data_IF_252191716199
#
_entry.id   IF_252191716199
#
_cell.length_a   1.000
_cell.length_b   1.000
_cell.length_c   1.000
_cell.angle_alpha   90.00
_cell.angle_beta   90.00
_cell.angle_gamma   90.00
#
_symmetry.space_group_name_H-M   'P 1'
#
loop_
_entity.id
_entity.type
_entity.pdbx_description
1 polymer ?
#
# COMPACT_ATOMS: atom_id res chain seq x y z
N UNK A 1 -53.14 -23.41 -43.98
CA UNK A 1 -52.69 -22.97 -43.31
C UNK A 1 -51.79 -21.96 -44.24
N UNK A 2 -51.45 -21.24 -45.03
CA UNK A 2 -51.38 -19.80 -44.94
C UNK A 2 -50.03 -19.36 -44.60
N UNK A 3 -49.75 -18.88 -46.38
CA UNK A 3 -49.15 -17.54 -46.50
C UNK A 3 -47.69 -17.38 -46.87
N UNK A 4 -47.06 -17.81 -48.10
CA UNK A 4 -46.04 -17.25 -48.85
C UNK A 4 -46.49 -15.28 -49.10
N UNK A 5 -45.50 -14.64 -48.65
CA UNK A 5 -45.17 -14.04 -50.16
C UNK A 5 -43.38 -13.78 -49.87
N UNK A 6 -42.68 -14.15 -50.63
CA UNK A 6 -41.85 -13.83 -52.57
C UNK A 6 -41.26 -12.37 -52.27
N UNK A 7 -40.09 -12.77 -52.87
CA UNK A 7 -39.40 -11.63 -53.61
C UNK A 7 -38.06 -10.49 -52.65
N UNK A 8 -37.10 -10.21 -53.14
CA UNK A 8 -36.50 -10.07 -54.66
C UNK A 8 -34.82 -9.80 -54.49
N UNK A 9 -34.13 -10.57 -55.85
CA UNK A 9 -33.31 -9.83 -56.35
C UNK A 9 -32.29 -9.17 -55.90
N UNK A 10 -30.53 -8.74 -55.85
CA UNK A 10 -29.78 -8.92 -56.91
C UNK A 10 -28.64 -9.19 -56.95
N UNK A 11 -27.71 -9.53 -57.80
CA UNK A 11 -26.69 -10.13 -57.71
C UNK A 11 -25.81 -8.38 -58.35
N UNK A 12 -24.26 -8.49 -58.31
CA UNK A 12 -23.36 -8.02 -59.19
C UNK A 12 -22.70 -6.58 -59.06
N UNK A 13 -21.88 -5.81 -59.03
CA UNK A 13 -20.58 -6.41 -59.10
C UNK A 13 -19.54 -5.03 -58.65
N UNK A 14 -18.34 -6.18 -59.00
CA UNK A 14 -16.64 -5.72 -58.58
C UNK A 14 -17.08 -3.90 -59.17
N UNK A 15 -16.30 -3.24 -57.80
CA UNK A 15 -15.58 -2.21 -58.43
C UNK A 15 -14.50 -2.40 -57.58
N UNK A 16 -13.18 -3.02 -58.15
CA UNK A 16 -12.15 -2.64 -57.36
C UNK A 16 -11.34 -1.56 -57.58
N UNK A 17 -11.03 -1.18 -55.99
CA UNK A 17 -10.52 -0.03 -55.40
C UNK A 17 -8.92 -0.48 -55.30
N UNK A 18 -8.26 0.16 -56.16
CA UNK A 18 -6.84 -0.17 -55.93
C UNK A 18 -6.34 0.52 -55.10
N UNK A 19 -5.98 0.08 -53.93
CA UNK A 19 -5.12 0.75 -53.01
C UNK A 19 -3.68 0.18 -52.99
N UNK A 20 -2.60 1.44 -52.92
CA UNK A 20 -1.20 1.33 -53.21
C UNK A 20 -0.75 0.54 -51.96
N UNK A 21 0.42 0.02 -52.01
CA UNK A 21 1.38 -0.31 -51.12
C UNK A 21 2.08 0.59 -50.40
N UNK A 22 1.76 0.60 -48.93
CA UNK A 22 2.47 1.39 -48.24
C UNK A 22 2.37 0.99 -46.86
N UNK A 23 2.88 0.17 -46.28
CA UNK A 23 4.41 0.09 -45.18
C UNK A 23 3.90 0.84 -44.41
N UNK A 24 3.74 0.34 -43.08
CA UNK A 24 4.13 0.80 -41.61
C UNK A 24 3.85 1.65 -41.34
N UNK A 25 3.17 1.55 -40.01
CA UNK A 25 3.67 2.18 -38.37
C UNK A 25 2.77 1.42 -37.43
N UNK A 26 3.39 0.31 -36.86
CA UNK A 26 2.96 -0.06 -35.51
C UNK A 26 3.28 0.89 -34.77
N UNK A 27 1.62 1.73 -34.50
CA UNK A 27 1.74 2.91 -32.98
C UNK A 27 1.75 1.76 -31.81
N UNK A 28 3.50 1.11 -31.44
CA UNK A 28 3.20 0.38 -30.44
C UNK A 28 3.44 1.79 -29.81
N UNK A 29 2.73 2.57 -28.93
CA UNK A 29 2.78 3.46 -27.55
C UNK A 29 3.27 2.30 -26.65
N UNK A 30 4.83 2.37 -26.48
CA UNK A 30 5.51 2.09 -25.24
C UNK A 30 4.98 3.14 -24.09
N UNK A 31 3.77 2.13 -23.31
CA UNK A 31 3.19 2.65 -22.44
C UNK A 31 4.93 3.21 -21.41
N UNK A 32 5.42 3.78 -20.82
CA UNK A 32 6.48 3.98 -19.53
C UNK A 32 5.58 3.60 -18.86
N UNK A 33 5.79 2.46 -18.36
CA UNK A 33 5.12 2.22 -16.74
C UNK A 33 6.10 3.06 -16.23
N UNK A 34 5.35 4.22 -15.67
CA UNK A 34 5.64 5.32 -14.74
C UNK A 34 5.19 4.27 -13.67
N UNK A 35 6.53 4.22 -12.61
CA UNK A 35 6.46 3.54 -11.75
C UNK A 35 5.38 3.22 -10.79
N UNK A 36 5.17 2.15 -10.53
CA UNK A 36 3.93 2.25 -9.53
C UNK A 36 4.33 2.47 -8.10
N UNK A 37 5.07 3.26 -7.67
CA UNK A 37 5.84 3.62 -6.40
C UNK A 37 4.50 4.01 -5.31
N UNK A 38 4.46 3.59 -4.32
CA UNK A 38 3.76 4.04 -3.27
C UNK A 38 4.52 5.08 -2.19
N UNK A 39 4.04 6.19 -1.53
CA UNK A 39 4.37 7.31 -1.34
C UNK A 39 3.67 7.49 -0.11
N UNK A 40 5.03 7.58 0.87
CA UNK A 40 4.32 8.39 2.79
C UNK A 40 4.50 9.62 2.91
N UNK A 41 3.43 10.33 2.84
CA UNK A 41 3.74 11.39 2.85
C UNK A 41 3.04 12.23 4.14
N UNK A 42 3.91 13.28 5.28
CA UNK A 42 3.16 13.81 6.27
C UNK A 42 1.69 14.73 6.24
N UNK A 43 1.10 14.11 6.97
CA UNK A 43 -0.69 13.98 6.71
C UNK A 43 -1.29 14.54 8.20
N UNK A 44 -2.19 15.15 8.11
CA UNK A 44 -3.50 14.82 9.39
C UNK A 44 -4.40 13.80 8.90
N UNK A 45 -4.64 12.54 10.12
CA UNK A 45 -6.10 11.99 9.54
C UNK A 45 -6.92 12.54 9.12
N UNK A 46 -8.22 11.69 8.59
CA UNK A 46 -9.19 12.32 7.99
C UNK A 46 -10.14 12.96 9.10
N UNK A 47 -10.90 14.07 8.84
CA UNK A 47 -12.25 14.37 9.69
C UNK A 47 -13.17 13.17 9.84
N UNK A 48 -13.90 13.28 10.68
CA UNK A 48 -15.53 12.23 10.39
C UNK A 48 -15.95 12.43 9.06
N UNK A 49 -16.37 11.36 8.23
CA UNK A 49 -16.65 11.38 7.66
C UNK A 49 -17.85 10.17 7.44
N UNK A 50 -18.71 9.56 8.31
CA UNK A 50 -19.37 8.62 8.21
C UNK A 50 -19.05 7.15 7.68
N UNK A 51 -17.83 7.24 7.37
CA UNK A 51 -17.37 6.18 6.46
C UNK A 51 -16.48 4.98 7.57
N UNK A 52 -16.56 4.02 7.15
CA UNK A 52 -15.89 2.56 7.90
C UNK A 52 -14.42 2.99 7.22
N UNK A 53 -13.31 2.19 8.55
CA UNK A 53 -12.22 1.78 8.14
C UNK A 53 -11.74 0.34 9.24
N UNK A 54 -10.69 -0.09 8.31
CA UNK A 54 -9.56 -1.20 8.41
C UNK A 54 -8.87 -0.81 9.76
N UNK A 55 -8.55 -1.22 10.76
CA UNK A 55 -7.46 -0.50 11.02
C UNK A 55 -6.32 -1.93 11.92
N UNK A 56 -5.26 -2.11 10.76
CA UNK A 56 -4.12 -2.64 11.22
C UNK A 56 -3.17 -2.59 12.22
N UNK A 57 -3.21 -3.46 13.62
CA UNK A 57 -2.27 -2.97 14.76
C UNK A 57 -1.21 -3.76 14.68
N UNK A 58 0.00 -3.42 14.69
CA UNK A 58 1.77 -4.13 15.14
C UNK A 58 2.59 -4.06 16.13
N UNK A 59 2.74 -4.81 16.91
CA UNK A 59 3.90 -3.91 17.83
C UNK A 59 2.62 -4.27 18.93
N UNK A 60 3.78 -3.24 20.28
CA UNK A 60 2.97 -3.11 21.17
C UNK A 60 2.87 -4.40 22.37
N UNK A 61 4.04 -4.87 22.37
CA UNK A 61 4.60 -5.79 23.35
C UNK A 61 4.56 -5.95 24.75
N UNK A 62 5.68 -4.54 24.86
CA UNK A 62 5.37 -3.84 25.73
C UNK A 62 5.84 -2.37 26.18
N UNK A 63 5.75 -2.19 26.89
CA UNK A 63 5.95 -0.38 27.55
C UNK A 63 7.07 0.51 27.34
N UNK A 64 8.20 -0.30 26.90
CA UNK A 64 8.77 -0.38 25.93
C UNK A 64 9.33 0.00 24.97
N UNK A 65 8.12 -0.46 23.78
CA UNK A 65 8.65 -1.04 23.05
C UNK A 65 8.49 -0.03 21.82
N UNK A 66 9.36 0.68 20.99
CA UNK A 66 9.24 1.40 20.04
C UNK A 66 8.55 1.19 18.82
N UNK A 67 8.27 -0.66 18.45
CA UNK A 67 8.32 -0.85 17.13
C UNK A 67 6.72 -1.00 16.98
N UNK A 68 6.38 -0.23 17.49
CA UNK A 68 4.24 0.16 17.11
C UNK A 68 4.22 0.97 16.09
N UNK A 69 3.18 0.25 14.92
CA UNK A 69 2.54 0.98 14.07
C UNK A 69 1.06 0.33 13.62
N UNK A 70 0.65 1.71 13.32
CA UNK A 70 -0.82 1.35 12.94
C UNK A 70 -1.18 1.81 11.77
N UNK A 71 -1.93 0.92 10.71
CA UNK A 71 -2.39 1.08 9.36
C UNK A 71 -3.67 1.59 9.45
N UNK A 72 -4.00 2.48 9.07
CA UNK A 72 -5.68 2.64 8.90
C UNK A 72 -6.32 2.53 7.05
N UNK A 73 -6.94 2.09 6.67
CA UNK A 73 -7.28 1.26 5.57
C UNK A 73 -9.00 1.55 5.59
N UNK A 74 -9.19 2.72 4.33
CA UNK A 74 -10.79 2.99 3.82
C UNK A 74 -12.01 1.70 3.94
N UNK A 75 -12.51 0.84 3.90
CA UNK A 75 -13.47 -0.15 3.61
C UNK A 75 -14.35 0.20 2.66
N UNK A 76 -15.11 1.24 1.91
CA UNK A 76 -15.47 1.59 0.48
C UNK A 76 -15.26 1.96 -0.50
N UNK A 77 -13.34 1.66 -0.13
CA UNK A 77 -12.50 2.09 -1.81
C UNK A 77 -12.42 0.79 -2.35
N UNK A 78 -11.42 1.31 -3.53
CA UNK A 78 -11.53 0.61 -4.57
C UNK A 78 -10.01 -0.20 -3.70
N UNK A 79 -9.04 0.09 -2.97
CA UNK A 79 -7.82 -0.53 -2.59
C UNK A 79 -7.83 -1.48 -1.55
N UNK A 80 -7.36 -2.64 -1.44
CA UNK A 80 -7.38 -3.84 -0.30
C UNK A 80 -5.91 -3.86 0.18
N UNK A 81 -5.91 -3.17 0.83
CA UNK A 81 -4.86 -3.09 2.07
C UNK A 81 -4.55 -4.60 2.80
N UNK A 82 -3.75 -5.58 2.64
CA UNK A 82 -3.53 -6.90 3.40
C UNK A 82 -2.29 -6.85 3.95
N UNK A 83 -1.80 -7.27 4.66
CA UNK A 83 -0.84 -7.63 5.42
C UNK A 83 -0.11 -9.02 4.96
N UNK A 84 1.47 -8.57 4.33
CA UNK A 84 2.28 -9.65 4.29
C UNK A 84 2.42 -10.35 5.50
N UNK A 85 1.56 -11.03 5.92
CA UNK A 85 1.91 -11.85 7.18
C UNK A 85 2.26 -13.03 7.03
N UNK A 86 4.15 -13.41 7.36
CA UNK A 86 4.55 -14.69 7.25
C UNK A 86 4.38 -15.13 8.61
N UNK A 87 5.05 -15.07 9.58
CA UNK A 87 5.52 -15.28 11.06
C UNK A 87 4.59 -13.95 12.17
N UNK A 88 4.36 -12.88 11.34
CA UNK A 88 4.24 -11.73 11.83
C UNK A 88 2.61 -11.71 12.48
N UNK A 89 2.19 -11.50 13.60
CA UNK A 89 1.39 -11.34 14.32
C UNK A 89 0.76 -9.74 13.80
N UNK A 90 -0.51 -9.43 13.54
CA UNK A 90 -1.43 -8.10 12.74
C UNK A 90 -2.66 -8.25 13.52
N UNK A 91 -2.98 -7.52 14.43
CA UNK A 91 -4.29 -7.26 15.05
C UNK A 91 -5.10 -7.13 13.85
N UNK A 92 -5.91 -7.01 13.22
CA UNK A 92 -7.06 -6.37 12.49
C UNK A 92 -8.57 -6.29 13.57
N UNK A 93 -8.76 -4.82 12.89
CA UNK A 93 -10.41 -4.25 13.74
C UNK A 93 -10.68 -3.67 12.62
N UNK A 94 -12.17 -4.32 11.96
CA UNK A 94 -12.87 -4.07 10.83
C UNK A 94 -14.08 -2.95 10.90
N UNK A 95 -14.77 -2.37 10.26
CA UNK A 95 -16.03 -1.54 10.70
C UNK A 95 -15.73 -0.37 11.66
N UNK A 96 -14.85 0.23 12.02
CA UNK A 96 -14.31 1.37 12.85
C UNK A 96 -14.71 2.68 12.04
N UNK A 97 -15.56 3.21 12.73
CA UNK A 97 -15.67 4.88 12.24
C UNK A 97 -14.36 5.50 12.69
N UNK A 98 -13.78 6.67 12.14
CA UNK A 98 -12.52 7.39 11.81
C UNK A 98 -12.24 7.90 13.42
N UNK A 99 -13.23 8.29 14.13
CA UNK A 99 -13.05 8.59 15.40
C UNK A 99 -12.68 7.72 16.59
N UNK A 100 -13.26 6.42 16.51
CA UNK A 100 -13.34 4.78 16.85
C UNK A 100 -11.68 5.09 16.14
N UNK A 101 -11.18 4.38 15.64
CA UNK A 101 -9.95 4.11 15.19
C UNK A 101 -8.75 4.99 15.24
N UNK A 102 -9.03 6.27 15.37
CA UNK A 102 -8.57 7.46 16.09
C UNK A 102 -7.82 7.17 17.59
N UNK A 103 -9.53 6.81 18.47
CA UNK A 103 -9.14 6.40 19.81
C UNK A 103 -8.38 5.38 19.94
N UNK A 104 -8.92 4.12 19.17
CA UNK A 104 -7.71 2.72 19.52
C UNK A 104 -6.39 3.12 18.84
N UNK A 105 -6.25 3.58 17.88
CA UNK A 105 -4.47 4.01 17.66
C UNK A 105 -4.07 4.87 18.63
N UNK A 106 -4.76 5.94 19.06
CA UNK A 106 -3.95 6.13 20.30
C UNK A 106 -4.36 5.67 21.29
N UNK A 107 -4.61 4.82 22.03
CA UNK A 107 -4.65 3.76 23.42
C UNK A 107 -3.30 3.10 22.65
N UNK A 108 -3.87 2.01 21.57
CA UNK A 108 -2.38 0.98 21.24
C UNK A 108 -1.34 1.87 21.54
N UNK A 109 -0.35 2.68 20.40
CA UNK A 109 0.81 3.62 20.59
C UNK A 109 1.32 4.14 22.05
N UNK A 110 -0.14 4.67 22.62
CA UNK A 110 0.17 5.40 23.87
C UNK A 110 0.54 4.15 25.32
N UNK A 111 0.38 2.95 24.92
CA UNK A 111 1.10 2.02 25.63
C UNK A 111 2.47 2.04 25.83
N UNK A 112 3.49 2.33 25.17
CA UNK A 112 4.49 2.98 25.48
C UNK A 112 4.83 4.66 26.28
N UNK A 113 5.67 3.68 27.23
CA UNK A 113 6.31 5.23 28.27
C UNK A 113 6.37 6.90 27.50
N UNK A 114 7.15 6.83 26.63
CA UNK A 114 7.70 7.91 26.05
C UNK A 114 6.48 8.19 24.71
N UNK A 115 5.39 7.70 24.81
CA UNK A 115 4.58 8.53 23.72
C UNK A 115 3.95 9.46 24.10
N UNK A 116 4.13 10.43 23.36
CA UNK A 116 4.29 12.14 22.80
C UNK A 116 2.84 12.76 22.04
N UNK A 117 2.42 11.42 21.22
CA UNK A 117 1.25 11.64 19.93
C UNK A 117 1.50 10.73 18.86
N UNK A 118 0.70 10.96 18.17
CA UNK A 118 0.50 10.33 16.78
C UNK A 118 1.41 11.34 15.83
N UNK A 119 2.02 10.31 14.68
CA UNK A 119 2.26 10.91 13.55
C UNK A 119 1.58 10.49 12.60
N UNK A 120 0.76 10.78 11.50
CA UNK A 120 0.27 9.88 10.77
C UNK A 120 1.15 10.77 9.34
N UNK A 121 1.08 9.61 8.43
CA UNK A 121 1.62 9.56 6.89
C UNK A 121 0.89 9.36 5.83
N UNK A 122 0.01 9.84 5.30
CA UNK A 122 -0.70 9.13 3.81
C UNK A 122 -0.03 8.31 3.14
N UNK A 123 -0.17 7.05 2.87
CA UNK A 123 0.12 6.16 1.99
C UNK A 123 -0.79 6.83 0.89
N UNK A 124 0.48 7.18 -0.58
CA UNK A 124 -0.34 7.46 -2.01
C UNK A 124 -0.03 6.69 -2.77
N UNK A 125 -1.07 7.13 -4.19
CA UNK A 125 -0.35 6.48 -4.69
C UNK A 125 -0.29 7.13 -6.55
N UNK A 126 0.20 6.45 -7.06
CA UNK A 126 1.24 7.04 -8.41
C UNK A 126 0.32 8.43 -9.01
N UNK A 127 -1.00 8.63 -8.72
CA UNK A 127 -1.98 9.72 -9.05
C UNK A 127 -1.89 10.43 -7.97
N UNK A 128 -1.53 10.64 -7.00
CA UNK A 128 -1.27 11.48 -5.43
C UNK A 128 -2.71 10.96 -4.82
N UNK A 129 -3.33 9.98 -4.53
CA UNK A 129 -4.89 9.43 -4.69
C UNK A 129 -4.30 9.09 -3.16
N UNK A 130 -5.31 9.26 -2.03
CA UNK A 130 -4.88 8.62 -0.75
C UNK A 130 -5.52 7.28 -0.56
N UNK A 131 -4.65 6.13 -0.03
CA UNK A 131 -5.46 5.34 -0.39
C UNK A 131 -5.24 4.61 1.21
N UNK A 132 -4.03 5.02 2.31
CA UNK A 132 -4.82 5.07 3.74
C UNK A 132 -4.03 5.63 4.36
N UNK A 133 -3.44 5.36 5.32
CA UNK A 133 -2.73 6.21 6.55
C UNK A 133 -1.59 5.35 7.31
N UNK A 134 -0.74 5.32 6.89
CA UNK A 134 0.84 4.55 8.40
C UNK A 134 0.35 5.81 9.66
N UNK A 135 0.71 5.08 10.59
CA UNK A 135 0.15 6.08 12.17
C UNK A 135 1.67 5.59 12.67
N UNK A 136 2.33 6.41 13.30
CA UNK A 136 2.80 6.27 13.92
C UNK A 136 3.36 7.09 15.33
N UNK A 137 4.27 6.18 16.48
CA UNK A 137 4.29 6.99 17.67
C UNK A 137 5.03 8.55 17.43
N UNK A 138 4.68 9.12 17.98
CA UNK A 138 6.27 10.18 17.90
C UNK A 138 6.77 10.10 19.83
N UNK A 139 7.92 10.41 19.84
CA UNK A 139 8.91 9.82 20.72
C UNK A 139 8.61 11.19 21.56
N UNK A 140 8.89 11.23 22.95
CA UNK A 140 9.44 12.33 23.50
C UNK A 140 11.06 12.37 23.35
N UNK A 141 11.53 13.24 23.33
CA UNK A 141 13.16 13.57 23.50
C UNK A 141 13.82 13.46 24.82
N UNK A 142 14.70 12.80 25.31
CA UNK A 142 15.72 12.52 24.01
C UNK A 142 16.08 11.06 23.50
N UNK A 143 14.60 9.85 23.75
CA UNK A 143 15.19 8.64 23.46
C UNK A 143 14.14 8.64 21.76
N UNK A 144 13.27 9.66 21.37
CA UNK A 144 12.61 9.39 19.80
C UNK A 144 13.15 9.71 18.38
N UNK A 145 14.94 9.94 18.72
CA UNK A 145 15.20 9.69 17.66
C UNK A 145 16.49 8.52 16.96
N UNK A 146 16.31 7.63 17.80
CA UNK A 146 17.04 6.58 18.17
C UNK A 146 16.15 4.94 18.13
N UNK A 147 14.69 5.11 18.59
CA UNK A 147 14.31 4.25 18.63
C UNK A 147 13.28 3.39 17.73
N UNK A 148 12.74 4.52 16.44
CA UNK A 148 12.38 3.69 15.85
C UNK A 148 12.28 2.98 14.56
N UNK A 149 13.30 1.74 14.65
CA UNK A 149 14.03 0.84 13.45
C UNK A 149 13.09 0.08 12.94
N UNK A 150 11.82 0.16 13.06
CA UNK A 150 10.43 -0.64 12.24
C UNK A 150 10.56 0.24 10.72
N UNK A 151 10.55 -1.25 10.23
CA UNK A 151 10.60 -0.31 8.19
C UNK A 151 9.51 -1.23 7.63
N UNK A 152 8.18 -0.23 7.30
CA UNK A 152 7.12 -0.26 6.86
C UNK A 152 7.39 0.14 5.54
N UNK A 153 7.38 -1.25 4.60
CA UNK A 153 7.14 -0.93 2.71
C UNK A 153 5.96 -1.51 2.08
N UNK A 154 5.08 -0.03 1.28
CA UNK A 154 4.23 -1.05 0.63
C UNK A 154 4.13 -1.38 -0.60
N UNK A 155 3.91 -2.31 -1.26
CA UNK A 155 3.93 -2.52 -2.85
C UNK A 155 2.78 -2.32 -3.11
N UNK A 156 2.22 -2.19 -4.31
CA UNK A 156 1.16 -2.03 -5.13
C UNK A 156 1.09 -3.40 -5.88
N UNK A 157 0.07 -4.49 -5.67
CA UNK A 157 0.08 -5.26 -6.17
C UNK A 157 -1.22 -5.31 -7.24
N UNK A 158 -1.42 -6.69 -7.58
CA UNK A 158 -2.63 -6.64 -8.52
C UNK A 158 -3.73 -6.32 -8.07
N UNK A 159 -4.72 -5.99 -9.00
CA UNK A 159 -6.54 -6.04 -8.58
C UNK A 159 -6.57 -4.93 -7.59
N UNK A 160 -5.99 -3.56 -7.81
CA UNK A 160 -5.57 -2.54 -6.78
C UNK A 160 -5.57 -3.02 -5.29
N UNK A 161 -4.55 -4.48 -5.11
CA UNK A 161 -4.53 -4.72 -3.19
C UNK A 161 -2.97 -3.95 -3.28
N UNK A 162 -3.03 -3.24 -1.89
CA UNK A 162 -1.85 -2.88 -1.53
C UNK A 162 -1.47 -3.65 -0.22
N UNK A 163 -0.24 -4.18 -0.61
CA UNK A 163 0.52 -5.21 0.22
C UNK A 163 1.70 -4.48 1.31
N UNK A 164 1.44 -4.57 2.38
CA UNK A 164 2.01 -4.10 3.34
C UNK A 164 3.39 -5.22 3.91
N UNK A 165 4.43 -5.28 4.28
CA UNK A 165 5.86 -5.41 4.91
C UNK A 165 6.03 -5.11 6.09
N UNK A 166 5.94 -5.46 7.39
CA UNK A 166 6.77 -4.94 8.58
C UNK A 166 8.00 -5.89 8.57
N UNK A 167 9.65 -4.80 8.69
CA UNK A 167 10.34 -5.41 8.64
C UNK A 167 11.08 -4.88 9.63
N UNK A 168 12.32 -5.74 10.49
CA UNK A 168 13.28 -5.30 11.32
C UNK A 168 14.27 -5.14 10.22
N UNK A 169 14.83 -4.03 10.03
CA UNK A 169 16.53 -4.12 9.12
C UNK A 169 17.42 -5.12 10.33
N UNK A 170 18.15 -5.65 10.30
CA UNK A 170 19.14 -6.56 11.06
C UNK A 170 20.17 -5.84 11.75
N UNK A 171 20.47 -5.46 12.88
CA UNK A 171 21.17 -4.83 13.37
C UNK A 171 22.49 -5.08 12.43
N UNK A 172 23.03 -4.22 12.17
CA UNK A 172 24.35 -3.80 11.49
C UNK A 172 25.12 -3.87 12.73
N UNK A 173 25.33 -4.92 14.11
CA UNK A 173 26.21 -4.45 14.95
C UNK A 173 27.62 -4.95 14.14
N UNK A 174 28.58 -3.99 14.09
CA UNK A 174 29.86 -4.51 14.95
C UNK A 174 30.73 -5.49 14.11
N UNK A 175 30.55 -5.88 12.39
CA UNK A 175 31.10 -6.81 11.45
C UNK A 175 32.45 -6.27 12.00
N UNK A 176 33.34 -5.81 12.43
CA UNK A 176 34.78 -5.40 13.01
C UNK A 176 35.97 -6.55 13.74
N UNK A 177 35.20 -7.58 14.44
CA UNK A 177 35.53 -8.22 14.81
C UNK A 177 35.12 -9.95 15.09
N UNK A 178 35.10 -10.41 13.78
CA UNK A 178 34.73 -11.83 13.75
C UNK A 178 35.25 -12.24 12.35
N UNK A 179 36.44 -12.34 12.09
CA UNK A 179 36.67 -13.37 10.74
C UNK A 179 37.52 -14.19 12.08
N UNK A 180 37.17 -15.42 11.93
CA UNK A 180 37.71 -16.69 12.41
C UNK A 180 38.53 -17.39 11.21
N UNK A 181 40.10 -16.45 10.49
CA UNK A 181 40.26 -17.53 9.86
C UNK A 181 41.93 -16.54 9.20
N UNK A 182 42.98 -17.37 9.23
CA UNK A 182 44.03 -17.23 8.68
C UNK A 182 45.18 -16.49 9.01
N UNK A 183 46.06 -17.32 10.31
CA UNK A 183 47.29 -17.13 10.42
C UNK A 183 47.92 -18.13 10.34
N UNK A 184 48.09 -18.84 9.36
CA UNK A 184 49.22 -19.94 8.70
C UNK A 184 49.98 -19.07 8.10
N UNK A 185 51.41 -18.75 9.46
CA UNK A 185 52.93 -18.95 8.83
C UNK A 185 53.82 -18.14 9.81
#
# INVERSE_FOLDING_TARGET
MSRYPVWKIWGCLLRLVRWPASVGLLFSAVACASGSALHLVASSLPPEDGRHYRLFLYGGLDSNDFESVAILDREDDRFLVVSYSGTIKVNLLEGLTITEAQAEVRHFLGRNNYFNGMEPRAITGPDGQVIGYEIRSRYSPPVGRRADDLDTTYLFGPDNTVIFYIYYPPDIGSGADDFPGLAEH
#
